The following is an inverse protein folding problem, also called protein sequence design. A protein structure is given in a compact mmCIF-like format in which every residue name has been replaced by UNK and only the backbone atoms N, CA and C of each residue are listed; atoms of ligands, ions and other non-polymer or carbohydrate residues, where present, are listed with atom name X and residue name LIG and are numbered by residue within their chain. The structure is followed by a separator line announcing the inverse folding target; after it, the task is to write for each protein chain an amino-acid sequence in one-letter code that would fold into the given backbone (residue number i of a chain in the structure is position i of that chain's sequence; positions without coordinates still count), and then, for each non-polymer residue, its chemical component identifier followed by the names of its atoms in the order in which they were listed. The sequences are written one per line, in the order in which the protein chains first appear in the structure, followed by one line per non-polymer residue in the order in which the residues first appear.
data_IF_458335559714
#
_entry.id   IF_458335559714
#
_cell.length_a   1.000
_cell.length_b   1.000
_cell.length_c   1.000
_cell.angle_alpha   90.00
_cell.angle_beta   90.00
_cell.angle_gamma   90.00
#
_symmetry.space_group_name_H-M   'P 1'
#
loop_
_entity.id
_entity.type
_entity.pdbx_description
1 polymer ?
#
# COMPACT_ATOMS: atom_id res chain seq x y z
N UNK A 1 16.61 21.68 -0.56
CA UNK A 1 16.36 20.96 0.56
C UNK A 1 14.79 21.06 1.30
N UNK A 2 14.04 20.69 0.76
CA UNK A 2 12.39 20.51 1.32
C UNK A 2 12.84 20.27 2.83
N UNK A 3 12.18 21.70 3.88
CA UNK A 3 12.44 21.51 5.16
C UNK A 3 11.11 20.16 5.61
N UNK A 4 11.51 19.03 6.03
CA UNK A 4 10.24 17.76 6.30
C UNK A 4 9.67 18.53 7.93
N UNK A 5 7.98 18.50 7.48
CA UNK A 5 7.56 19.13 8.42
C UNK A 5 7.83 18.18 9.54
N UNK A 6 7.99 19.31 11.19
CA UNK A 6 7.92 19.04 12.68
C UNK A 6 6.68 18.27 12.65
N UNK A 7 7.96 16.95 14.05
CA UNK A 7 6.84 15.56 14.32
C UNK A 7 5.26 16.52 15.30
N UNK A 8 5.36 17.96 15.60
CA UNK A 8 4.66 18.21 16.45
C UNK A 8 3.36 18.77 14.89
N UNK A 9 3.76 19.27 14.13
CA UNK A 9 3.37 20.13 12.63
C UNK A 9 2.70 18.68 12.23
N UNK A 10 2.73 17.66 12.04
CA UNK A 10 2.52 16.23 11.37
C UNK A 10 1.54 16.00 12.36
N UNK A 11 1.76 15.49 13.76
CA UNK A 11 0.72 14.88 14.87
C UNK A 11 -0.40 15.99 14.67
N UNK A 12 -0.02 17.81 14.81
CA UNK A 12 -1.28 18.30 14.95
C UNK A 12 -2.04 18.22 13.91
N UNK A 13 -2.01 18.33 12.74
CA UNK A 13 -2.63 18.17 11.67
C UNK A 13 -3.32 16.99 11.19
N UNK A 14 -2.73 15.88 11.72
CA UNK A 14 -3.31 14.32 12.16
C UNK A 14 -4.53 14.14 12.59
N UNK A 15 -4.06 14.69 14.20
CA UNK A 15 -5.18 14.55 14.98
C UNK A 15 -6.61 16.03 14.64
N UNK A 16 -6.40 16.95 13.86
CA UNK A 16 -7.31 17.62 13.26
C UNK A 16 -7.97 17.23 12.21
N UNK A 17 -7.60 16.06 11.62
CA UNK A 17 -7.95 15.62 10.38
C UNK A 17 -9.18 14.50 11.09
N UNK A 18 -8.50 14.01 11.76
CA UNK A 18 -9.06 12.25 12.67
C UNK A 18 -10.21 13.33 13.36
N UNK A 19 -10.73 14.42 13.66
CA UNK A 19 -11.46 15.36 14.61
C UNK A 19 -12.48 15.25 13.84
N UNK A 20 -11.86 16.37 12.83
CA UNK A 20 -12.69 16.64 11.82
C UNK A 20 -13.60 15.65 11.16
N UNK A 21 -12.93 14.15 10.41
CA UNK A 21 -13.43 13.27 9.77
C UNK A 21 -14.46 12.61 10.64
N UNK A 22 -14.31 12.51 11.87
CA UNK A 22 -15.36 11.99 12.76
C UNK A 22 -16.56 13.00 13.04
N UNK A 23 -16.32 14.29 12.54
CA UNK A 23 -17.37 15.39 12.85
C UNK A 23 -17.49 15.71 14.27
N UNK A 24 -16.42 16.02 15.30
CA UNK A 24 -16.00 16.09 16.17
C UNK A 24 -15.61 17.50 16.89
N UNK A 25 -15.62 18.06 17.92
CA UNK A 25 -15.60 19.55 18.16
C UNK A 25 -14.32 19.40 19.01
N UNK A 26 -13.67 20.42 18.78
CA UNK A 26 -12.63 20.60 19.98
C UNK A 26 -12.93 20.29 21.44
N UNK A 27 -14.39 20.67 21.36
CA UNK A 27 -14.68 20.66 23.13
C UNK A 27 -14.86 18.99 23.51
N UNK A 28 -15.76 18.68 22.06
CA UNK A 28 -15.70 16.95 22.37
C UNK A 28 -14.14 16.32 22.70
N UNK A 29 -13.43 16.90 22.17
CA UNK A 29 -12.28 15.93 22.50
C UNK A 29 -11.27 16.20 23.14
N UNK A 30 -11.33 17.52 23.36
CA UNK A 30 -10.95 17.92 24.98
C UNK A 30 -11.38 17.49 26.49
N UNK A 31 -12.94 17.75 26.01
CA UNK A 31 -13.67 16.80 27.12
C UNK A 31 -12.82 15.05 27.63
N UNK A 32 -13.22 14.34 26.96
CA UNK A 32 -13.22 13.28 26.72
C UNK A 32 -11.73 12.40 26.79
N UNK A 33 -10.38 12.82 26.40
CA UNK A 33 -8.98 13.35 26.37
C UNK A 33 -9.15 13.88 28.10
N UNK A 34 -9.61 14.64 28.98
CA UNK A 34 -9.34 14.89 29.85
C UNK A 34 -8.08 16.03 29.97
N UNK A 35 -8.19 17.09 28.69
CA UNK A 35 -7.46 18.39 28.45
C UNK A 35 -8.34 19.56 28.30
N UNK A 36 -7.63 20.47 28.45
CA UNK A 36 -8.25 21.87 28.26
C UNK A 36 -8.09 22.10 26.53
N UNK A 37 -9.28 22.88 26.05
CA UNK A 37 -9.73 23.14 25.01
C UNK A 37 -8.29 24.40 24.63
N UNK A 38 -8.08 25.14 24.57
CA UNK A 38 -6.97 25.60 24.57
C UNK A 38 -5.62 24.69 24.37
N UNK A 39 -5.17 24.01 25.04
CA UNK A 39 -4.63 22.70 25.04
C UNK A 39 -4.36 22.14 23.76
N UNK A 40 -5.63 21.70 23.68
CA UNK A 40 -6.14 20.34 22.15
C UNK A 40 -5.09 21.56 21.29
N UNK A 41 -6.01 22.89 21.02
CA UNK A 41 -5.85 23.95 19.61
C UNK A 41 -4.46 23.99 20.18
N UNK A 42 -3.76 24.09 20.63
CA UNK A 42 -2.42 24.78 20.56
C UNK A 42 -1.36 23.26 19.89
N UNK A 43 -1.87 22.02 20.40
CA UNK A 43 -1.22 20.34 19.70
C UNK A 43 -1.97 20.59 18.12
N UNK A 44 -2.80 20.93 17.42
CA UNK A 44 -3.25 20.70 16.64
C UNK A 44 -2.61 22.09 15.44
N UNK A 45 -2.41 23.06 16.17
CA UNK A 45 -2.07 24.35 15.46
C UNK A 45 -0.20 23.63 15.68
N UNK A 46 0.14 23.10 16.11
CA UNK A 46 1.73 23.24 16.58
C UNK A 46 2.26 23.93 17.50
N UNK A 47 1.98 24.57 18.06
CA UNK A 47 2.57 25.56 19.01
C UNK A 47 3.04 25.05 20.41
N UNK A 48 2.67 23.78 20.40
CA UNK A 48 3.09 23.17 21.87
C UNK A 48 3.54 21.69 21.59
N UNK A 49 4.81 20.95 21.59
CA UNK A 49 5.05 19.65 22.21
C UNK A 49 4.06 19.01 23.27
N UNK A 50 3.67 17.92 22.85
CA UNK A 50 2.70 16.95 23.73
C UNK A 50 3.53 15.47 24.26
N UNK A 51 3.05 15.45 25.64
CA UNK A 51 3.67 13.91 26.28
C UNK A 51 2.98 12.64 25.17
N UNK A 52 3.75 11.57 25.13
CA UNK A 52 2.91 10.23 24.60
C UNK A 52 1.73 9.78 25.86
N UNK A 53 1.73 10.09 26.63
CA UNK A 53 0.52 10.10 27.50
C UNK A 53 -0.51 11.03 27.17
N UNK A 54 -0.60 12.37 26.90
CA UNK A 54 -1.22 13.10 26.28
C UNK A 54 -1.83 12.64 24.74
N UNK A 55 -0.75 12.26 24.20
CA UNK A 55 -1.28 11.42 22.55
C UNK A 55 -2.07 10.40 22.74
N UNK A 56 -1.69 9.14 23.54
CA UNK A 56 -2.71 8.52 24.15
C UNK A 56 -3.98 8.78 24.46
N UNK A 57 -4.19 9.60 25.21
CA UNK A 57 -5.80 9.76 25.26
C UNK A 57 -6.42 10.77 24.35
N UNK A 58 -5.84 11.78 23.82
CA UNK A 58 -6.39 12.16 22.26
C UNK A 58 -7.04 11.04 21.59
N UNK A 59 -5.81 10.03 21.28
CA UNK A 59 -6.07 8.74 20.42
C UNK A 59 -7.35 7.81 20.76
N UNK A 60 -7.27 7.93 22.21
CA UNK A 60 -8.81 7.03 22.72
C UNK A 60 -9.80 8.08 22.31
N UNK A 61 -9.61 9.15 22.77
CA UNK A 61 -11.17 9.63 22.48
C UNK A 61 -11.28 10.23 20.98
N UNK A 62 -10.28 10.60 20.01
CA UNK A 62 -11.13 10.06 18.68
C UNK A 62 -10.87 8.58 18.31
N UNK A 63 -11.20 7.66 19.53
CA UNK A 63 -11.68 6.17 18.79
C UNK A 63 -10.79 5.37 17.69
N UNK A 64 -9.37 5.86 17.90
CA UNK A 64 -8.00 5.51 16.74
C UNK A 64 -7.11 4.94 17.72
N UNK A 65 -6.12 3.80 17.14
CA UNK A 65 -4.96 3.70 18.17
C UNK A 65 -3.87 4.88 17.93
N UNK A 66 -3.07 4.53 19.22
CA UNK A 66 -1.83 6.14 19.33
C UNK A 66 -0.95 5.79 17.49
N UNK A 67 -0.54 4.35 17.21
CA UNK A 67 -0.15 4.62 16.13
C UNK A 67 -0.69 5.10 14.67
N UNK A 68 -1.50 4.92 14.38
CA UNK A 68 -2.78 5.75 13.49
C UNK A 68 -2.27 7.18 13.49
N UNK A 69 -1.47 7.77 14.71
CA UNK A 69 -1.68 9.58 14.73
C UNK A 69 -0.11 9.45 14.03
N UNK A 70 0.73 8.35 14.07
CA UNK A 70 2.28 8.29 13.43
C UNK A 70 2.32 8.05 12.27
N UNK A 71 0.90 7.09 11.84
CA UNK A 71 1.18 6.34 10.49
C UNK A 71 1.91 6.67 9.25
N UNK A 72 1.83 7.84 9.06
CA UNK A 72 2.10 8.49 7.52
C UNK A 72 3.18 9.72 8.27
N UNK A 73 3.98 9.62 9.36
CA UNK A 73 5.15 9.94 9.93
C UNK A 73 6.15 9.98 9.15
N UNK A 74 7.26 11.32 8.62
CA UNK A 74 8.10 10.68 7.37
C UNK A 74 7.90 10.45 6.06
N UNK A 75 6.70 10.35 5.65
CA UNK A 75 6.00 10.17 4.55
C UNK A 75 6.15 11.50 4.12
N UNK A 76 6.52 12.25 3.03
CA UNK A 76 6.09 13.16 2.88
C UNK A 76 5.11 13.05 1.82
N UNK A 77 3.98 13.50 2.61
CA UNK A 77 2.55 13.77 2.10
C UNK A 77 2.59 14.08 0.36
N UNK A 78 2.49 13.67 -0.69
CA UNK A 78 2.43 14.08 -2.33
C UNK A 78 3.71 14.05 -2.65
N UNK A 79 5.07 13.31 -2.11
CA UNK A 79 5.99 13.17 -2.91
C UNK A 79 6.07 11.75 -4.23
N UNK A 80 6.38 12.35 -5.19
CA UNK A 80 5.95 11.45 -6.28
C UNK A 80 7.30 10.78 -6.18
N UNK A 81 7.48 8.79 -5.88
CA UNK A 81 8.28 8.49 -6.51
C UNK A 81 8.83 8.07 -7.58
N UNK A 82 9.95 8.43 -7.63
CA UNK A 82 10.66 8.16 -9.46
C UNK A 82 11.43 6.60 -9.73
N UNK A 83 10.78 5.39 -10.17
CA UNK A 83 12.01 4.56 -10.26
C UNK A 83 12.39 4.23 -11.66
N UNK A 84 13.99 4.92 -11.34
CA UNK A 84 14.07 4.59 -13.19
C UNK A 84 14.47 3.42 -13.92
N UNK A 85 14.15 3.32 -15.19
CA UNK A 85 14.07 1.95 -16.09
C UNK A 85 15.56 0.95 -15.50
N UNK A 86 15.13 -0.46 -15.02
CA UNK A 86 15.99 -0.69 -14.62
C UNK A 86 16.42 -1.00 -12.78
N UNK A 87 15.64 0.21 -12.16
CA UNK A 87 16.04 0.41 -10.93
C UNK A 87 14.91 -0.30 -10.20
N UNK A 88 13.81 -0.89 -10.76
CA UNK A 88 12.92 -1.75 -9.65
C UNK A 88 14.41 -2.49 -8.59
N UNK A 89 13.29 -2.71 -7.79
CA UNK A 89 13.86 -4.04 -6.51
C UNK A 89 13.29 -5.53 -7.17
N UNK A 90 14.12 -6.14 -7.13
CA UNK A 90 13.86 -7.70 -7.37
C UNK A 90 14.09 -8.08 -6.14
N UNK A 91 12.58 -8.63 -6.32
CA UNK A 91 11.82 -9.53 -5.16
C UNK A 91 12.20 -11.05 -5.32
N UNK A 92 12.57 -11.94 -4.73
CA UNK A 92 12.37 -13.23 -4.58
C UNK A 92 11.28 -13.93 -3.97
N UNK A 93 9.95 -13.94 -4.85
CA UNK A 93 9.09 -14.58 -4.19
C UNK A 93 8.89 -15.97 -3.62
N UNK A 94 8.35 -16.82 -2.94
CA UNK A 94 7.84 -17.89 -2.49
C UNK A 94 7.90 -19.12 -3.46
N UNK A 95 8.36 -19.71 -4.47
CA UNK A 95 7.95 -20.89 -5.53
C UNK A 95 8.92 -20.26 -6.68
N UNK A 96 9.26 -19.66 -6.54
CA UNK A 96 10.35 -19.20 -7.92
C UNK A 96 11.81 -19.41 -7.56
N UNK A 97 11.97 -20.35 -8.39
CA UNK A 97 13.34 -20.92 -9.14
C UNK A 97 13.80 -20.08 -10.26
N UNK A 98 14.95 -20.00 -10.76
CA UNK A 98 15.20 -19.89 -11.69
C UNK A 98 14.49 -19.28 -13.17
N UNK A 99 14.61 -18.31 -13.60
CA UNK A 99 14.03 -18.25 -14.92
C UNK A 99 13.14 -17.25 -14.97
N UNK A 100 12.69 -16.42 -14.04
CA UNK A 100 11.65 -15.15 -14.00
C UNK A 100 12.08 -14.41 -13.01
N UNK A 101 11.62 -13.12 -13.21
CA UNK A 101 12.41 -11.58 -12.44
C UNK A 101 11.64 -10.85 -12.24
N UNK A 102 11.00 -10.77 -10.52
CA UNK A 102 10.07 -9.82 -9.99
C UNK A 102 10.62 -8.50 -9.83
N UNK A 103 10.50 -7.12 -10.52
CA UNK A 103 10.92 -5.98 -9.95
C UNK A 103 9.87 -5.34 -9.95
N UNK A 104 9.91 -4.36 -7.94
CA UNK A 104 8.89 -3.98 -7.48
C UNK A 104 9.21 -2.45 -8.37
N UNK A 105 8.11 -2.22 -8.27
CA UNK A 105 8.20 -0.65 -9.31
C UNK A 105 7.85 0.39 -8.24
N UNK A 106 7.28 0.33 -7.18
CA UNK A 106 6.59 1.22 -5.71
C UNK A 106 6.93 0.73 -4.45
N UNK A 107 8.04 1.16 -3.74
CA UNK A 107 8.52 0.29 -2.37
C UNK A 107 8.48 1.11 -1.21
N UNK A 108 8.00 2.57 -1.23
CA UNK A 108 8.23 3.84 -0.42
C UNK A 108 6.80 4.52 -0.52
N UNK A 109 6.36 3.24 0.06
CA UNK A 109 4.53 3.55 0.28
C UNK A 109 4.20 4.11 1.78
N UNK A 110 5.35 3.42 2.76
CA UNK A 110 4.83 4.69 4.63
C UNK A 110 4.74 3.20 5.37
N UNK A 111 3.95 2.99 6.10
CA UNK A 111 3.93 1.80 7.05
C UNK A 111 2.38 1.45 6.59
N UNK A 112 1.82 1.62 5.83
CA UNK A 112 0.21 0.48 5.28
C UNK A 112 0.76 0.51 3.53
N UNK A 113 0.88 -0.87 3.41
CA UNK A 113 0.98 -1.08 2.43
C UNK A 113 -0.19 -0.99 1.34
N UNK A 114 -0.91 -0.32 0.85
CA UNK A 114 -1.98 -0.34 -0.20
C UNK A 114 -1.90 -0.91 -1.49
N UNK A 115 -0.93 -0.76 -2.16
CA UNK A 115 -0.96 -1.70 -3.65
C UNK A 115 0.83 -2.20 -3.52
N UNK A 116 0.60 -3.12 -4.95
CA UNK A 116 2.34 -3.77 -5.03
C UNK A 116 1.81 -3.86 -6.84
N UNK A 117 2.81 -2.43 -7.55
CA UNK A 117 3.24 -2.62 -8.74
C UNK A 117 4.60 -3.24 -9.26
N UNK A 118 4.75 -4.64 -9.95
CA UNK A 118 5.47 -5.16 -10.28
C UNK A 118 5.85 -5.04 -11.82
N UNK A 119 6.69 -5.11 -11.99
CA UNK A 119 7.36 -5.44 -13.85
C UNK A 119 7.73 -7.41 -13.56
N UNK A 120 6.84 -8.18 -14.27
CA UNK A 120 7.47 -9.72 -14.39
C UNK A 120 7.31 -9.77 -15.82
N UNK A 121 9.00 -10.65 -15.73
CA UNK A 121 9.66 -11.42 -16.81
C UNK A 121 9.73 -12.62 -16.63
N UNK A 122 9.93 -13.38 -17.96
CA UNK A 122 9.98 -14.61 -17.67
C UNK A 122 10.27 -15.13 -18.76
N UNK A 123 11.32 -15.54 -18.93
CA UNK A 123 12.50 -15.79 -20.27
C UNK A 123 12.54 -16.96 -20.24
N UNK A 124 11.92 -18.10 -19.80
CA UNK A 124 11.97 -19.86 -20.37
C UNK A 124 10.85 -20.75 -19.85
N UNK A 125 10.64 -20.95 -21.37
CA UNK A 125 9.40 -21.43 -21.20
C UNK A 125 8.64 -23.07 -20.58
N UNK A 126 10.07 -23.43 -20.46
CA UNK A 126 10.10 -24.53 -19.28
C UNK A 126 9.75 -24.66 -18.07
N UNK A 127 9.46 -23.04 -17.20
CA UNK A 127 9.16 -22.89 -15.96
C UNK A 127 7.91 -23.57 -15.44
N UNK A 128 7.35 -23.72 -14.21
CA UNK A 128 6.23 -24.49 -13.99
C UNK A 128 6.10 -23.47 -12.31
N UNK A 129 4.95 -22.74 -12.52
CA UNK A 129 4.79 -21.91 -11.44
C UNK A 129 3.34 -22.49 -10.37
N UNK A 130 4.06 -22.68 -9.47
CA UNK A 130 2.59 -22.95 -8.12
C UNK A 130 1.86 -21.92 -8.27
N UNK A 131 0.67 -22.20 -7.99
CA UNK A 131 -0.61 -21.59 -7.34
C UNK A 131 -0.10 -20.46 -6.64
N UNK A 132 -0.49 -18.85 -6.65
CA UNK A 132 -0.47 -17.88 -5.92
C UNK A 132 -1.52 -17.60 -5.15
N UNK A 133 -1.68 -17.06 -4.06
CA UNK A 133 -3.19 -16.38 -3.27
C UNK A 133 -2.58 -15.63 -2.26
N UNK A 134 -3.61 -14.34 -2.34
CA UNK A 134 -3.09 -13.34 -1.47
C UNK A 134 -4.27 -12.76 -1.55
N UNK A 135 -4.58 -11.84 -0.66
CA UNK A 135 -5.65 -10.93 -0.22
C UNK A 135 -5.81 -9.46 -1.44
N UNK A 136 -6.85 -9.26 -1.69
CA UNK A 136 -7.03 -8.07 -2.83
C UNK A 136 -7.20 -7.94 -4.25
N UNK A 137 -7.53 -7.53 -4.87
CA UNK A 137 -7.21 -7.29 -6.37
C UNK A 137 -5.90 -7.19 -7.30
N UNK A 138 -6.10 -8.19 -8.16
CA UNK A 138 -4.69 -8.48 -9.12
C UNK A 138 -5.12 -7.38 -10.18
N UNK A 139 -4.47 -7.00 -11.15
CA UNK A 139 -4.59 -6.33 -12.06
C UNK A 139 -3.17 -6.54 -13.09
N UNK A 140 -3.62 -7.45 -14.36
CA UNK A 140 -2.17 -7.80 -14.98
C UNK A 140 -2.35 -7.17 -16.45
N UNK A 141 -1.25 -6.36 -17.17
CA UNK A 141 -1.37 -5.78 -18.58
C UNK A 141 -0.27 -6.29 -18.98
N UNK A 142 -0.36 -7.40 -20.60
CA UNK A 142 0.50 -8.00 -20.96
C UNK A 142 1.09 -7.20 -21.86
N UNK A 143 2.73 -6.70 -21.72
CA UNK A 143 3.49 -5.75 -22.99
C UNK A 143 4.25 -6.72 -24.15
N UNK A 144 4.11 -8.30 -23.54
CA UNK A 144 5.52 -9.12 -24.35
C UNK A 144 5.29 -10.04 -24.02
N UNK A 145 5.53 -11.06 -25.18
CA UNK A 145 5.12 -12.98 -25.37
C UNK A 145 3.71 -13.06 -24.90
N UNK A 146 3.22 -14.59 -24.71
CA UNK A 146 2.37 -14.90 -25.30
C UNK A 146 2.06 -16.02 -24.04
N UNK A 147 0.85 -15.95 -23.13
CA UNK A 147 0.58 -17.41 -22.06
C UNK A 147 -0.46 -17.74 -22.08
N UNK A 148 -0.81 -18.24 -21.29
CA UNK A 148 -2.01 -18.83 -20.80
C UNK A 148 -1.89 -18.35 -19.19
N UNK A 149 -3.37 -18.01 -18.57
CA UNK A 149 -3.22 -17.35 -17.60
C UNK A 149 -3.80 -17.88 -16.37
N UNK A 150 -3.98 -19.21 -15.39
CA UNK A 150 -5.50 -19.65 -14.69
C UNK A 150 -5.25 -18.79 -13.63
N UNK A 151 -6.93 -19.10 -13.11
CA UNK A 151 -7.63 -18.75 -12.29
C UNK A 151 -8.20 -19.36 -11.86
N UNK A 152 -8.53 -20.02 -10.36
CA UNK A 152 -9.34 -21.18 -10.15
C UNK A 152 -9.27 -22.26 -11.93
N UNK A 153 -10.34 -23.05 -12.05
CA UNK A 153 -10.71 -23.71 -13.20
C UNK A 153 -10.68 -22.73 -14.36
N UNK A 154 -10.70 -21.37 -14.78
CA UNK A 154 -10.86 -21.03 -15.59
C UNK A 154 -9.35 -20.49 -15.84
N UNK A 155 -8.89 -20.88 -17.73
CA UNK A 155 -7.79 -20.02 -18.26
C UNK A 155 -7.93 -18.98 -19.02
N UNK A 156 -7.33 -18.04 -19.05
CA UNK A 156 -7.06 -17.00 -20.19
C UNK A 156 -6.01 -16.98 -20.86
N UNK A 157 -6.38 -16.75 -22.08
CA UNK A 157 -4.88 -16.65 -23.34
C UNK A 157 -4.59 -15.34 -23.37
N UNK A 158 -3.25 -14.65 -23.14
CA UNK A 158 -3.11 -13.38 -22.69
C UNK A 158 -1.69 -12.97 -24.03
N UNK A 159 -1.92 -12.03 -24.52
CA UNK A 159 -1.19 -11.38 -25.46
C UNK A 159 -0.65 -10.14 -25.59
N UNK A 160 0.20 -9.44 -25.89
CA UNK A 160 0.19 -8.22 -25.75
C UNK A 160 -0.77 -7.36 -26.35
N UNK A 161 -1.18 -6.03 -25.12
CA UNK A 161 -2.48 -5.47 -24.87
C UNK A 161 -3.28 -5.74 -24.20
N UNK A 162 -3.25 -7.10 -24.04
CA UNK A 162 -4.44 -8.01 -22.51
C UNK A 162 -4.32 -7.33 -21.64
N UNK A 163 -5.65 -7.23 -20.82
CA UNK A 163 -5.43 -6.97 -19.45
C UNK A 163 -6.16 -7.96 -18.54
N UNK A 164 -5.79 -8.33 -17.77
CA UNK A 164 -6.95 -9.14 -16.83
C UNK A 164 -7.17 -9.09 -15.58
N UNK A 165 -8.07 -9.02 -14.83
CA UNK A 165 -8.89 -8.63 -13.13
C UNK A 165 -9.17 -9.24 -12.87
N UNK A 166 -8.79 -10.02 -11.56
CA UNK A 166 -9.26 -10.79 -10.76
C UNK A 166 -9.19 -10.78 -9.08
N UNK A 167 -10.03 -11.46 -8.74
CA UNK A 167 -9.67 -11.76 -6.86
C UNK A 167 -8.14 -12.60 -6.89
N UNK A 168 -7.37 -11.31 -5.89
CA UNK A 168 -5.94 -12.68 -5.62
C UNK A 168 -6.63 -14.17 -4.49
N UNK A 169 -7.55 -13.82 -3.65
CA UNK A 169 -7.71 -15.06 -2.92
C UNK A 169 -8.56 -16.27 -3.75
N UNK A 170 -8.31 -16.50 -4.84
CA UNK A 170 -8.71 -17.26 -5.51
C UNK A 170 -7.22 -18.22 -6.30
N UNK A 171 -6.89 -19.00 -6.25
CA UNK A 171 -5.37 -19.86 -6.63
C UNK A 171 -5.36 -18.92 -8.21
N UNK A 172 -4.19 -18.91 -8.58
CA UNK A 172 -4.14 -18.00 -9.91
C UNK A 172 -2.30 -18.43 -9.96
N UNK A 173 -2.02 -18.39 -11.44
CA UNK A 173 -0.97 -18.05 -11.99
C UNK A 173 -0.33 -18.22 -13.53
N UNK A 174 1.16 -17.84 -13.85
CA UNK A 174 1.24 -18.37 -15.15
C UNK A 174 0.84 -19.89 -15.46
N UNK A 175 0.28 -20.54 -16.37
CA UNK A 175 -0.27 -21.82 -17.41
C UNK A 175 0.59 -22.25 -18.05
N UNK A 176 0.57 -21.94 -19.32
CA UNK A 176 1.20 -22.18 -20.64
C UNK A 176 1.55 -21.21 -21.20
N UNK A 177 3.52 -21.48 -21.29
CA UNK A 177 3.79 -20.23 -22.06
C UNK A 177 4.07 -20.18 -23.50
N UNK A 178 3.67 -19.53 -24.24
CA UNK A 178 4.09 -19.54 -25.72
C UNK A 178 4.74 -19.53 -26.36
N UNK A 179 4.94 -17.65 -26.22
CA UNK A 179 6.18 -16.76 -26.26
C UNK A 179 6.88 -16.35 -25.49
N UNK A 180 8.08 -16.93 -25.31
CA UNK A 180 9.20 -16.28 -24.58
C UNK A 180 10.31 -15.03 -25.26
N UNK A 181 10.21 -14.19 -24.71
CA UNK A 181 10.22 -13.73 -23.19
C UNK A 181 8.97 -13.23 -22.77
N UNK A 182 7.96 -13.77 -21.98
CA UNK A 182 7.09 -13.05 -21.20
C UNK A 182 7.02 -11.83 -20.71
N UNK A 183 6.82 -10.45 -20.70
CA UNK A 183 6.41 -9.50 -19.78
C UNK A 183 5.35 -8.85 -19.62
N UNK A 184 4.88 -8.63 -17.84
CA UNK A 184 3.33 -7.72 -18.05
C UNK A 184 3.81 -7.09 -16.93
N UNK A 185 3.15 -6.05 -16.43
CA UNK A 185 2.82 -5.28 -15.58
C UNK A 185 1.61 -6.48 -14.39
N UNK A 186 2.11 -6.18 -13.44
CA UNK A 186 1.17 -6.67 -12.09
C UNK A 186 0.25 -5.59 -11.38
N UNK A 187 -0.28 -5.24 -10.64
CA UNK A 187 -0.38 -4.17 -9.40
C UNK A 187 -1.52 -5.42 -8.82
N UNK A 188 -0.87 -5.44 -7.52
CA UNK A 188 -2.28 -5.94 -6.25
C UNK A 188 -2.80 -4.27 -5.54
N UNK A 189 -3.55 -4.99 -5.62
CA UNK A 189 -4.29 -3.54 -4.69
C UNK A 189 -5.09 -4.57 -3.63
N UNK A 190 -3.85 -4.05 -2.06
CA UNK A 190 -4.57 -4.44 -0.56
C UNK A 190 -5.96 -4.02 -0.39
N UNK A 191 -6.83 -4.54 0.19
CA UNK A 191 -7.75 -4.33 0.82
C UNK A 191 -7.50 -3.47 2.00
N UNK A 192 -7.92 -1.74 2.16
CA UNK A 192 -7.59 -0.23 3.24
C UNK A 192 -8.51 -1.81 4.52
N UNK A 193 -8.13 -1.41 5.82
CA UNK A 193 -8.54 -2.42 6.84
C UNK A 193 -9.64 -1.35 7.38
N UNK A 194 -10.39 -1.73 7.09
CA UNK A 194 -11.94 -0.69 7.54
C UNK A 194 -12.99 -1.17 6.75
N UNK A 195 -13.02 -2.07 5.17
CA UNK A 195 -14.28 -2.66 4.30
C UNK A 195 -14.11 -4.09 5.06
N UNK A 196 -13.93 -4.49 6.06
CA UNK A 196 -14.49 -5.74 5.82
C UNK A 196 -15.88 -5.39 7.32
N UNK A 197 -17.14 -5.23 6.41
CA UNK A 197 -18.26 -5.41 7.10
C UNK A 197 -18.42 -6.97 6.64
#
# INVERSE_FOLDING_TARGET
MANSPSLESFLGKAIREKRLGHGLTIADVSERAGISRGMLSKIENAQTATSLDTLQRIAAALGVSLSTLFRDFGVEGGSAQHVPKGAGMEVVRRGTKSGHTYHLLAYDQGPTKTFEPFLITIDNQGEVFPDFEHPGTEFIYMLEGRMDYRHGEQVYSLQPGDSLTFRGEVPHGPGVLHEVPIRFITLIVYPQRGDAD
#
